data_IF_993889294520
#
_entry.id   IF_993889294520
#
_cell.length_a   1.000
_cell.length_b   1.000
_cell.length_c   1.000
_cell.angle_alpha   90.00
_cell.angle_beta   90.00
_cell.angle_gamma   90.00
#
_symmetry.space_group_name_H-M   'P 1'
#
loop_
_entity.id
_entity.type
_entity.pdbx_description
1 polymer ?
#
# COMPACT_ATOMS: atom_id res chain seq x y z
N UNK A 1 -25.85 -24.44 20.93
CA UNK A 1 -25.80 -24.24 19.56
C UNK A 1 -25.54 -22.86 19.42
N UNK A 2 -25.33 -22.06 20.39
CA UNK A 2 -24.45 -20.82 20.03
C UNK A 2 -23.19 -20.48 19.88
N UNK A 3 -21.87 -21.16 20.99
CA UNK A 3 -20.67 -21.71 21.50
C UNK A 3 -20.48 -21.88 19.85
N UNK A 4 -21.15 -23.14 19.29
CA UNK A 4 -20.52 -23.62 17.93
C UNK A 4 -20.24 -22.51 16.45
N UNK A 5 -21.32 -21.75 16.50
CA UNK A 5 -21.28 -20.73 15.20
C UNK A 5 -20.17 -19.62 15.73
N UNK A 6 -19.48 -19.34 16.95
CA UNK A 6 -18.38 -18.18 17.34
C UNK A 6 -17.50 -19.38 17.03
N UNK A 7 -16.84 -20.44 17.43
CA UNK A 7 -16.23 -21.11 17.26
C UNK A 7 -15.43 -21.31 15.85
N UNK A 8 -16.62 -21.89 14.89
CA UNK A 8 -16.74 -21.71 13.51
C UNK A 8 -15.90 -20.20 12.53
N UNK A 9 -16.67 -19.13 13.30
CA UNK A 9 -16.03 -17.92 13.16
C UNK A 9 -14.82 -17.11 13.45
N UNK A 10 -14.16 -17.68 14.18
CA UNK A 10 -12.69 -17.59 14.99
C UNK A 10 -11.68 -18.71 14.27
N UNK A 11 -12.07 -19.82 13.64
CA UNK A 11 -11.24 -20.86 12.78
C UNK A 11 -11.59 -19.97 11.10
N UNK A 12 -12.46 -19.33 10.90
CA UNK A 12 -13.11 -18.74 9.66
C UNK A 12 -12.06 -16.98 9.39
N UNK A 13 -11.99 -16.73 10.57
CA UNK A 13 -11.20 -15.49 10.70
C UNK A 13 -9.68 -15.94 10.18
N UNK A 14 -9.21 -16.73 11.18
CA UNK A 14 -7.98 -17.26 10.98
C UNK A 14 -7.28 -17.95 9.62
N UNK A 15 -8.18 -18.61 8.74
CA UNK A 15 -7.96 -19.17 8.03
C UNK A 15 -7.82 -18.09 6.74
N UNK A 16 -8.45 -16.82 7.16
CA UNK A 16 -8.59 -15.43 6.16
C UNK A 16 -7.67 -15.16 6.01
N UNK A 17 -7.11 -14.54 7.45
CA UNK A 17 -5.69 -14.41 8.11
C UNK A 17 -4.19 -14.52 7.32
N UNK A 18 -4.79 -16.00 7.43
CA UNK A 18 -3.76 -16.62 6.62
C UNK A 18 -3.53 -17.21 5.26
N UNK A 19 -4.79 -16.62 4.47
CA UNK A 19 -4.86 -16.39 2.81
C UNK A 19 -4.92 -15.30 3.13
N UNK A 20 -5.21 -14.15 3.21
CA UNK A 20 -4.45 -12.64 2.74
C UNK A 20 -2.95 -12.70 3.29
N UNK A 21 -2.10 -13.35 4.22
CA UNK A 21 -1.00 -13.17 4.15
C UNK A 21 0.09 -14.20 3.21
N UNK A 22 -0.65 -15.17 2.71
CA UNK A 22 -0.07 -15.94 1.83
C UNK A 22 -0.17 -15.06 0.16
N UNK A 23 -1.32 -14.38 0.04
CA UNK A 23 -1.85 -13.66 -1.36
C UNK A 23 -0.56 -12.28 -1.01
N UNK A 24 -0.37 -12.02 -0.01
CA UNK A 24 0.18 -10.78 0.04
C UNK A 24 1.80 -10.87 -0.53
N UNK A 25 2.62 -12.62 0.13
CA UNK A 25 3.76 -12.99 -0.40
C UNK A 25 3.74 -13.26 -1.88
N UNK A 26 3.23 -13.79 -2.46
CA UNK A 26 2.61 -13.87 -4.02
C UNK A 26 2.59 -13.02 -4.66
N UNK A 27 1.83 -12.16 -4.19
CA UNK A 27 1.56 -10.36 -4.51
C UNK A 27 3.38 -9.63 -5.00
N UNK A 28 3.79 -9.93 -3.86
CA UNK A 28 5.68 -9.56 -3.54
C UNK A 28 6.23 -10.58 -4.97
N UNK A 29 6.25 -11.14 -4.75
CA UNK A 29 7.19 -12.27 -5.42
C UNK A 29 6.44 -12.15 -7.09
N UNK A 30 5.51 -12.60 -7.27
CA UNK A 30 5.18 -12.41 -9.14
C UNK A 30 4.68 -10.45 -8.99
N UNK A 31 4.80 -9.12 -8.53
CA UNK A 31 4.41 -7.78 -9.00
C UNK A 31 5.38 -6.91 -8.86
N UNK A 32 6.60 -7.38 -7.98
CA UNK A 32 7.65 -6.53 -7.31
C UNK A 32 8.15 -6.16 -8.50
N UNK A 33 8.90 -6.45 -9.37
CA UNK A 33 9.45 -5.97 -10.65
C UNK A 33 8.12 -5.13 -11.63
N UNK A 34 7.21 -6.00 -12.00
CA UNK A 34 5.97 -5.04 -12.77
C UNK A 34 5.63 -3.80 -12.30
N UNK A 35 5.77 -3.72 -11.03
CA UNK A 35 5.26 -2.72 -10.21
C UNK A 35 6.06 -1.39 -9.80
N UNK A 36 7.32 -2.01 -9.76
CA UNK A 36 8.79 -1.62 -10.14
C UNK A 36 8.77 -0.55 -10.77
N UNK A 37 8.35 -0.89 -12.13
CA UNK A 37 8.65 -0.61 -13.33
C UNK A 37 7.78 0.55 -13.44
N UNK A 38 6.46 0.14 -12.89
CA UNK A 38 5.14 1.23 -13.02
C UNK A 38 5.35 2.50 -12.40
N UNK A 39 6.00 1.97 -10.66
CA UNK A 39 6.60 3.29 -10.14
C UNK A 39 7.53 4.02 -10.70
N UNK A 40 8.20 3.71 -11.62
CA UNK A 40 9.38 4.17 -12.02
C UNK A 40 8.95 5.20 -13.29
N UNK A 41 8.15 4.47 -13.95
CA UNK A 41 7.66 5.33 -15.18
C UNK A 41 6.54 6.54 -14.92
N UNK A 42 5.97 6.68 -13.30
CA UNK A 42 5.19 7.54 -12.68
C UNK A 42 5.84 8.45 -12.35
N UNK A 43 7.01 8.20 -12.00
CA UNK A 43 7.98 9.38 -11.49
C UNK A 43 8.69 9.81 -12.29
N UNK A 44 8.82 9.21 -13.66
CA UNK A 44 9.53 9.91 -15.05
C UNK A 44 8.49 11.09 -15.54
N UNK A 45 7.47 10.55 -15.58
CA UNK A 45 6.20 11.22 -16.47
C UNK A 45 5.93 12.44 -14.92
N UNK A 46 5.87 12.18 -13.68
CA UNK A 46 5.31 13.47 -12.62
C UNK A 46 6.46 14.37 -12.42
N UNK A 47 7.74 14.15 -13.65
CA UNK A 47 9.29 14.72 -13.59
C UNK A 47 8.78 15.63 -15.15
N UNK A 48 8.94 14.78 -16.08
CA UNK A 48 9.10 14.85 -17.56
C UNK A 48 7.59 15.86 -18.13
N UNK A 49 6.67 15.92 -17.60
CA UNK A 49 5.58 16.51 -17.89
C UNK A 49 4.99 17.99 -17.47
N UNK A 50 5.26 17.86 -15.83
CA UNK A 50 5.80 19.26 -15.36
C UNK A 50 6.32 20.00 -16.09
N UNK A 51 7.97 19.59 -15.80
CA UNK A 51 9.06 20.38 -16.59
C UNK A 51 8.30 20.85 -18.18
N UNK A 52 8.01 20.19 -18.98
CA UNK A 52 7.72 20.55 -20.39
C UNK A 52 6.71 21.85 -20.47
N UNK A 53 5.91 21.76 -19.36
CA UNK A 53 4.91 21.79 -19.48
C UNK A 53 5.12 23.73 -18.78
N UNK A 54 6.32 24.01 -18.01
CA UNK A 54 6.34 25.36 -17.55
C UNK A 54 7.34 25.78 -18.36
N UNK A 55 8.73 24.92 -18.89
CA UNK A 55 9.77 25.65 -19.77
C UNK A 55 8.97 25.74 -21.28
N UNK A 56 8.42 24.78 -22.19
CA UNK A 56 7.62 24.67 -22.63
C UNK A 56 7.17 25.44 -24.05
N UNK A 57 6.94 25.90 -24.85
CA UNK A 57 6.33 27.35 -25.82
C UNK A 57 5.18 26.97 -26.07
N UNK A 58 4.63 25.49 -25.96
CA UNK A 58 3.06 25.59 -25.96
C UNK A 58 2.48 26.00 -24.72
N UNK A 59 0.98 26.76 -25.26
CA UNK A 59 0.73 27.52 -24.18
C UNK A 59 -0.89 27.18 -24.05
N UNK A 60 -1.17 26.47 -25.41
CA UNK A 60 -2.60 26.36 -25.79
C UNK A 60 -3.61 25.95 -24.60
N UNK A 61 -4.60 26.40 -24.71
CA UNK A 61 -5.48 26.30 -22.90
C UNK A 61 -5.70 24.29 -23.22
N UNK A 62 -6.05 23.53 -23.93
CA UNK A 62 -6.12 22.59 -24.51
C UNK A 62 -5.44 21.77 -24.13
N UNK A 63 -4.04 22.16 -24.79
CA UNK A 63 -2.75 21.55 -24.64
C UNK A 63 -3.04 21.31 -23.06
N UNK A 64 -2.18 22.36 -22.23
CA UNK A 64 -2.33 22.69 -20.83
C UNK A 64 -3.30 21.83 -20.00
N UNK A 65 -4.50 21.38 -20.42
CA UNK A 65 -5.17 20.66 -19.58
C UNK A 65 -5.14 19.27 -19.97
N UNK A 66 -4.97 19.14 -21.20
CA UNK A 66 -4.53 17.50 -21.46
C UNK A 66 -3.15 16.99 -20.25
N UNK A 67 -2.14 17.90 -20.30
CA UNK A 67 -1.67 17.74 -19.63
C UNK A 67 -1.39 17.47 -18.02
N UNK A 68 -2.66 18.30 -17.84
CA UNK A 68 -2.85 18.23 -16.33
C UNK A 68 -3.22 16.84 -15.91
N UNK A 69 -4.38 16.47 -16.72
CA UNK A 69 -4.97 15.58 -16.62
C UNK A 69 -4.08 14.06 -16.46
N UNK A 70 -2.76 14.04 -17.77
CA UNK A 70 -1.93 13.54 -17.71
C UNK A 70 -1.59 13.18 -16.25
N UNK A 71 -1.12 14.03 -15.38
CA UNK A 71 -0.23 14.19 -14.32
C UNK A 71 -1.12 13.75 -13.17
N UNK A 72 -2.57 13.82 -13.39
CA UNK A 72 -3.79 13.40 -12.45
C UNK A 72 -4.08 11.74 -12.82
N UNK A 73 -3.69 11.42 -13.32
CA UNK A 73 -3.88 10.05 -14.16
C UNK A 73 -2.83 9.24 -13.53
N UNK A 74 -1.23 9.90 -13.64
CA UNK A 74 0.15 8.70 -13.43
C UNK A 74 -0.38 9.12 -11.45
N UNK A 75 -0.35 10.33 -10.94
CA UNK A 75 -0.70 10.51 -9.65
C UNK A 75 -1.93 9.31 -8.90
N UNK A 76 -3.24 9.74 -10.20
CA UNK A 76 -4.27 8.37 -9.58
C UNK A 76 -3.80 6.89 -9.53
N UNK A 77 -2.90 6.62 -10.49
CA UNK A 77 -2.03 4.92 -10.50
C UNK A 77 -1.41 4.73 -9.52
N UNK A 78 -0.12 5.95 -8.40
CA UNK A 78 0.20 5.62 -7.58
C UNK A 78 -0.69 5.30 -5.92
N UNK A 79 -2.02 6.17 -6.30
CA UNK A 79 -2.59 6.08 -5.48
C UNK A 79 -3.27 4.57 -4.97
N UNK A 80 -3.67 4.02 -6.49
CA UNK A 80 -4.34 3.07 -6.54
C UNK A 80 -3.36 2.22 -6.05
N UNK A 81 -1.90 2.03 -6.09
CA UNK A 81 -1.21 0.91 -5.53
C UNK A 81 -0.87 1.00 -3.93
N UNK A 82 -0.74 2.57 -3.43
CA UNK A 82 -0.62 2.75 -2.01
C UNK A 82 -1.19 3.08 -1.03
N UNK A 83 -2.85 3.34 -1.46
CA UNK A 83 -3.96 2.59 -0.95
C UNK A 83 -4.28 1.37 -0.19
N UNK A 84 -4.68 0.58 -1.25
CA UNK A 84 -5.31 -0.78 -1.03
C UNK A 84 -4.08 -1.51 0.29
N UNK A 85 -2.66 -1.24 -0.37
CA UNK A 85 -1.29 -1.74 0.63
C UNK A 85 -1.85 -1.05 1.91
N UNK A 86 -2.17 0.24 1.97
CA UNK A 86 -1.60 0.98 3.32
C UNK A 86 -2.70 0.42 4.23
N UNK A 87 -4.17 0.45 3.67
CA UNK A 87 -5.40 0.07 3.92
C UNK A 87 -5.06 -1.43 4.93
N UNK A 88 -4.49 -2.56 3.83
CA UNK A 88 -4.44 -3.77 4.44
C UNK A 88 -3.13 -3.89 5.51
N UNK A 89 -2.08 -3.63 5.80
CA UNK A 89 -1.41 -2.91 6.63
C UNK A 89 -1.79 -2.53 7.82
N UNK A 90 -2.70 -1.66 7.64
CA UNK A 90 -3.81 -0.63 8.80
C UNK A 90 -4.50 -1.68 9.85
N UNK A 91 -5.24 -2.13 8.85
CA UNK A 91 -6.45 -3.42 9.52
C UNK A 91 -5.85 -4.63 9.70
N UNK A 92 -4.17 -5.08 9.59
CA UNK A 92 -3.54 -5.74 9.90
C UNK A 92 -3.22 -5.22 11.51
N UNK A 93 -2.95 -4.16 11.41
CA UNK A 93 -1.79 -3.59 12.89
C UNK A 93 -2.89 -3.22 13.93
N UNK A 94 -4.44 -3.15 13.38
CA UNK A 94 -5.61 -3.30 14.32
C UNK A 94 -6.16 -4.70 15.04
N UNK A 95 -5.86 -5.61 14.49
CA UNK A 95 -6.59 -7.02 14.28
C UNK A 95 -6.00 -7.24 15.45
N UNK A 96 -4.33 -7.39 15.79
CA UNK A 96 -3.68 -7.62 16.95
C UNK A 96 -4.03 -7.04 18.21
N UNK A 97 -4.14 -6.44 18.89
CA UNK A 97 -4.46 -5.65 19.79
C UNK A 97 -6.16 -6.27 19.94
N UNK A 98 -7.44 -6.00 19.21
CA UNK A 98 -8.67 -6.72 19.38
C UNK A 98 -8.49 -8.73 19.67
N UNK A 99 -7.15 -8.91 19.59
CA UNK A 99 -7.34 -10.49 19.24
C UNK A 99 -6.54 -10.78 20.81
N UNK A 100 -5.96 -9.88 21.59
CA UNK A 100 -5.07 -10.01 22.72
C UNK A 100 -6.56 -9.40 23.40
N UNK A 101 -7.16 -8.46 23.14
CA UNK A 101 -8.48 -8.05 24.01
C UNK A 101 -9.62 -9.11 24.27
N UNK A 102 -9.45 -9.82 23.08
CA UNK A 102 -10.52 -11.46 22.97
C UNK A 102 -9.99 -12.40 23.97
N UNK A 103 -9.05 -12.29 24.05
CA UNK A 103 -8.07 -13.13 25.15
C UNK A 103 -8.32 -13.21 26.66
N UNK A 104 -8.45 -11.88 27.31
CA UNK A 104 -8.74 -11.47 27.79
C UNK A 104 -10.50 -11.52 28.74
N UNK A 105 -11.24 -11.27 27.69
CA UNK A 105 -12.46 -12.10 27.96
C UNK A 105 -12.82 -12.99 27.87
N UNK A 106 -12.08 -14.28 26.88
CA UNK A 106 -12.89 -15.88 26.94
C UNK A 106 -12.35 -16.49 27.98
N UNK A 107 -13.22 -17.19 28.29
CA UNK A 107 -13.38 -17.91 29.32
C UNK A 107 -13.29 -19.02 29.54
N UNK A 108 -13.94 -19.85 28.21
CA UNK A 108 -13.91 -21.08 27.33
C UNK A 108 -12.42 -21.45 26.62
N UNK A 109 -11.90 -22.57 27.63
CA UNK A 109 -10.75 -22.74 27.38
C UNK A 109 -10.82 -22.99 25.99
N UNK A 110 -11.29 -24.16 25.04
CA UNK A 110 -11.31 -24.35 23.73
C UNK A 110 -11.12 -23.31 22.79
N UNK A 111 -11.61 -21.75 22.92
CA UNK A 111 -11.62 -20.64 22.40
C UNK A 111 -11.05 -20.39 23.10
N UNK A 112 -10.07 -20.15 24.07
CA UNK A 112 -9.00 -19.06 24.28
C UNK A 112 -8.22 -20.08 23.28
N UNK A 113 -7.31 -21.40 23.36
CA UNK A 113 -6.40 -21.85 22.88
C UNK A 113 -6.40 -21.58 21.37
N UNK A 114 -7.51 -21.47 20.80
CA UNK A 114 -7.83 -20.79 19.28
C UNK A 114 -7.57 -19.63 19.23
N UNK A 115 -7.77 -18.35 20.27
CA UNK A 115 -7.36 -17.07 20.01
C UNK A 115 -5.92 -16.91 20.21
N UNK A 116 -5.46 -17.55 20.80
CA UNK A 116 -4.13 -18.20 21.37
C UNK A 116 -2.90 -18.09 20.21
N UNK A 117 -3.39 -19.40 18.90
CA UNK A 117 -2.87 -19.77 18.08
C UNK A 117 -3.22 -18.31 17.25
N UNK A 118 -4.15 -17.63 16.98
CA UNK A 118 -4.75 -16.21 16.21
C UNK A 118 -3.49 -15.34 16.75
N UNK A 119 -3.41 -15.09 17.93
CA UNK A 119 -2.30 -14.00 18.37
C UNK A 119 -1.24 -14.13 18.06
N UNK A 120 -0.57 -15.76 17.82
CA UNK A 120 0.80 -16.39 17.54
C UNK A 120 1.33 -15.75 15.86
N UNK A 121 -0.48 -16.18 15.36
CA UNK A 121 -0.26 -15.89 13.64
C UNK A 121 -0.12 -14.86 13.44
N UNK A 122 -0.98 -13.78 14.33
CA UNK A 122 -1.14 -11.84 14.33
C UNK A 122 0.65 -11.67 14.44
N UNK A 123 1.57 -12.04 15.21
CA UNK A 123 3.04 -11.86 15.23
C UNK A 123 3.63 -12.17 14.15
N UNK A 124 3.77 -13.43 13.81
CA UNK A 124 4.66 -14.15 13.25
C UNK A 124 4.40 -14.17 12.02
N UNK A 125 3.53 -13.80 11.06
CA UNK A 125 3.11 -13.31 9.63
C UNK A 125 2.70 -12.09 9.65
N UNK A 126 3.41 -11.21 9.85
CA UNK A 126 3.40 -9.50 9.74
C UNK A 126 3.06 -9.09 8.18
N UNK A 127 2.05 -8.30 7.81
CA UNK A 127 1.64 -8.12 6.52
C UNK A 127 2.63 -6.90 6.02
N UNK A 128 3.47 -7.18 4.91
CA UNK A 128 4.37 -6.22 4.39
C UNK A 128 4.69 -6.29 3.06
N UNK A 129 3.85 -5.39 2.35
CA UNK A 129 4.68 -4.90 0.76
C UNK A 129 5.59 -4.20 0.63
N UNK A 130 6.10 -4.45 -0.55
CA UNK A 130 8.02 -4.13 -0.88
C UNK A 130 7.83 -4.73 -2.06
N UNK A 131 8.57 -3.98 -2.89
CA UNK A 131 8.54 -3.74 -4.54
C UNK A 131 10.05 -4.62 -4.43
N UNK A 132 10.34 -5.40 -4.86
CA UNK A 132 11.47 -6.44 -4.56
C UNK A 132 12.51 -6.24 -3.44
N UNK A 133 11.78 -6.26 -2.38
CA UNK A 133 12.42 -6.18 -1.23
C UNK A 133 13.00 -4.52 -0.59
N UNK A 134 13.27 -3.77 -2.06
CA UNK A 134 14.03 -2.59 -2.37
C UNK A 134 12.76 -1.24 -1.65
N UNK A 135 11.64 -1.25 -1.91
CA UNK A 135 10.53 -0.01 -1.53
C UNK A 135 9.68 -0.43 -0.67
N UNK A 136 9.54 0.03 0.44
CA UNK A 136 8.25 -0.58 1.15
C UNK A 136 6.86 0.34 0.63
N UNK A 137 5.82 -0.06 0.38
CA UNK A 137 4.75 0.57 -0.13
C UNK A 137 3.97 1.10 0.92
N UNK A 138 3.74 2.19 1.16
CA UNK A 138 3.01 2.98 2.34
C UNK A 138 3.02 4.08 1.90
N UNK A 139 1.96 5.23 2.91
CA UNK A 139 1.82 6.35 2.81
C UNK A 139 2.73 7.20 2.34
N UNK A 140 3.75 7.07 3.33
CA UNK A 140 4.82 8.18 3.44
C UNK A 140 5.89 7.95 2.05
N UNK A 141 5.39 6.94 1.20
CA UNK A 141 5.93 6.67 -0.16
C UNK A 141 5.57 7.55 -1.45
N UNK A 142 4.34 8.28 -0.83
CA UNK A 142 3.80 9.70 -1.79
C UNK A 142 4.50 11.11 -1.24
N UNK A 143 4.13 11.16 -0.11
CA UNK A 143 5.35 12.19 0.03
C UNK A 143 6.56 12.32 -0.14
N UNK A 144 7.44 10.80 -0.15
CA UNK A 144 8.87 10.84 -0.88
C UNK A 144 8.74 11.47 -1.86
N UNK A 145 7.92 10.54 -2.53
CA UNK A 145 7.77 11.25 -4.23
C UNK A 145 7.72 12.59 -4.54
N UNK A 146 6.90 13.04 -3.70
CA UNK A 146 6.23 14.57 -4.02
C UNK A 146 7.55 15.11 -3.82
N UNK A 147 8.07 15.33 -2.44
CA UNK A 147 9.74 16.26 -2.64
C UNK A 147 10.72 15.71 -3.50
N UNK A 148 10.66 14.48 -4.02
CA UNK A 148 12.16 14.19 -5.29
C UNK A 148 11.34 14.93 -6.25
N UNK A 149 10.48 14.33 -6.71
CA UNK A 149 9.62 15.18 -7.54
C UNK A 149 9.89 16.59 -7.80
N UNK A 150 9.26 16.78 -6.32
CA UNK A 150 9.37 18.98 -6.63
C UNK A 150 10.88 19.45 -6.35
N UNK A 151 12.12 18.76 -5.42
CA UNK A 151 13.27 19.20 -6.10
C UNK A 151 14.10 19.09 -7.27
N UNK A 152 13.66 17.76 -7.74
CA UNK A 152 14.44 17.75 -9.43
C UNK A 152 13.63 18.76 -9.92
N UNK A 153 12.36 19.27 -10.13
CA UNK A 153 11.78 20.13 -11.12
C UNK A 153 12.51 21.34 -10.28
N UNK A 154 12.88 21.58 -9.27
CA UNK A 154 13.70 23.69 -9.17
C UNK A 154 14.96 23.23 -9.56
N UNK A 155 15.79 22.13 -9.69
CA UNK A 155 16.75 21.92 -10.11
C UNK A 155 16.89 22.46 -11.94
N UNK A 156 15.88 21.35 -12.42
CA UNK A 156 16.03 21.12 -13.47
C UNK A 156 15.80 22.67 -14.21
N UNK A 157 14.58 23.34 -13.50
CA UNK A 157 14.55 24.78 -14.21
C UNK A 157 15.39 25.98 -13.74
N UNK A 158 16.13 25.51 -12.87
CA UNK A 158 17.47 26.64 -12.61
C UNK A 158 18.93 26.69 -13.41
N UNK A 159 18.87 25.38 -13.67
CA UNK A 159 19.80 24.55 -14.53
C UNK A 159 19.26 24.96 -16.45
N UNK A 160 17.82 24.88 -16.75
CA UNK A 160 17.84 25.36 -18.28
C UNK A 160 17.48 27.18 -18.13
N UNK A 161 17.74 28.24 -17.07
CA UNK A 161 17.52 29.66 -17.07
C UNK A 161 19.23 29.50 -17.17
#
# INVERSE_FOLDING_TARGET
>A
MITGSRFDRISSLLKVHSFIFNAVISINDCFGYPLLFIMISCLLHLVVTPFFLITGPQRKPLFVLLQVCWILVHLGRLLIIVEPTHRCIQEHEKTNPLIVHLLSIVEEQEMRRKLEVFATQGQLCVIHFSLCGIVTIRRSLLASIASAVTTYLVIMIQLNE
#
